data_IF_257190424546
#
_entry.id   IF_257190424546
#
_cell.length_a   1.000
_cell.length_b   1.000
_cell.length_c   1.000
_cell.angle_alpha   90.00
_cell.angle_beta   90.00
_cell.angle_gamma   90.00
#
_symmetry.space_group_name_H-M   'P 1'
#
loop_
_entity.id
_entity.type
_entity.pdbx_description
1 polymer ?
#
# COMPACT_ATOMS: atom_id res chain seq x y z
N UNK A 1 4.60 -8.74 5.45
CA UNK A 1 5.39 -7.00 5.45
C UNK A 1 5.45 -6.55 4.02
N UNK A 2 4.74 -5.53 3.69
CA UNK A 2 4.95 -4.96 2.55
C UNK A 2 6.36 -4.22 2.33
N UNK A 3 7.11 -4.37 1.46
CA UNK A 3 8.28 -3.53 1.10
C UNK A 3 8.07 -2.37 0.46
N UNK A 4 8.11 -0.95 0.94
CA UNK A 4 8.26 -0.25 0.52
C UNK A 4 9.06 0.03 -0.80
N UNK A 5 8.57 1.12 -1.59
CA UNK A 5 9.09 1.73 -2.95
C UNK A 5 10.78 1.78 -2.99
N UNK A 6 11.53 2.04 -1.68
CA UNK A 6 12.61 2.24 -1.09
C UNK A 6 13.69 1.05 -0.87
N UNK A 7 12.56 0.08 -0.83
CA UNK A 7 13.26 -1.51 -0.44
C UNK A 7 13.48 -1.82 1.11
N UNK A 8 12.49 -0.81 2.16
CA UNK A 8 12.68 -1.45 3.37
C UNK A 8 10.71 -2.17 3.83
N UNK A 9 11.41 -3.00 4.89
CA UNK A 9 10.05 -3.62 5.40
C UNK A 9 9.51 -3.10 5.96
N UNK A 10 8.06 -3.23 5.97
CA UNK A 10 7.31 -1.92 6.73
C UNK A 10 6.21 -2.91 7.04
N UNK A 11 5.80 -2.47 8.40
CA UNK A 11 4.61 -3.37 9.12
C UNK A 11 3.18 -2.90 8.45
N UNK A 12 3.00 -1.49 8.10
CA UNK A 12 1.79 -0.74 7.72
C UNK A 12 2.06 -0.89 5.94
N UNK A 13 0.41 -0.71 5.49
CA UNK A 13 0.65 -0.88 3.97
C UNK A 13 0.37 0.97 3.32
N UNK A 14 0.05 2.18 4.49
CA UNK A 14 -0.04 3.28 4.12
C UNK A 14 0.85 3.85 3.67
N UNK A 15 1.95 3.78 5.15
CA UNK A 15 3.62 4.31 5.11
C UNK A 15 3.99 3.23 5.45
N UNK A 16 5.47 3.84 5.05
CA UNK A 16 6.90 3.07 5.45
C UNK A 16 7.20 3.90 7.10
N UNK A 17 7.38 3.14 8.13
CA UNK A 17 7.66 3.31 9.49
C UNK A 17 9.42 3.59 9.10
N UNK A 18 9.99 2.98 8.61
CA UNK A 18 11.65 2.64 8.30
C UNK A 18 12.14 4.51 7.91
N UNK A 19 11.15 4.96 6.58
CA UNK A 19 12.32 6.03 6.32
C UNK A 19 10.75 7.16 5.98
N UNK A 20 9.25 6.69 6.34
CA UNK A 20 8.05 8.56 6.00
C UNK A 20 7.32 8.03 4.87
N UNK A 21 8.11 7.03 4.18
CA UNK A 21 7.68 7.19 2.65
C UNK A 21 6.07 6.76 2.44
N UNK A 22 5.09 7.93 2.15
CA UNK A 22 3.95 7.27 1.65
C UNK A 22 3.76 6.34 0.46
N UNK A 23 2.62 5.10 0.95
CA UNK A 23 3.26 3.95 0.12
C UNK A 23 1.70 4.09 -0.87
N UNK A 24 1.75 4.04 -2.47
CA UNK A 24 0.97 4.71 -3.18
C UNK A 24 0.34 3.04 -3.62
N UNK A 25 -0.12 2.32 -2.73
CA UNK A 25 -0.54 0.92 -2.68
C UNK A 25 -1.82 0.62 -2.21
N UNK A 26 -2.67 1.09 -1.63
CA UNK A 26 -4.22 1.08 -1.06
C UNK A 26 -4.65 1.16 -2.36
N UNK A 27 -3.99 0.47 -3.73
CA UNK A 27 -5.57 0.35 -4.57
C UNK A 27 -5.97 0.07 -3.86
N UNK A 28 -7.46 1.06 -4.29
CA UNK A 28 -8.90 0.21 -3.89
C UNK A 28 -8.88 -1.11 -4.38
N UNK A 29 -9.64 -1.62 -3.97
CA UNK A 29 -9.59 -3.38 -4.27
C UNK A 29 -10.44 -3.13 -5.60
N UNK A 30 -10.22 -3.50 -6.55
CA UNK A 30 -10.93 -2.72 -8.06
C UNK A 30 -12.59 -3.88 -8.12
N UNK A 31 -13.24 -3.55 -7.55
CA UNK A 31 -14.45 -4.22 -6.75
C UNK A 31 -15.45 -3.90 -6.48
N UNK A 32 -16.09 -2.72 -7.20
CA UNK A 32 -17.62 -3.01 -7.20
C UNK A 32 -18.23 -1.88 -8.29
N UNK A 33 -18.04 -2.48 -9.46
CA UNK A 33 -18.77 -1.99 -10.40
C UNK A 33 -19.81 -3.45 -10.47
N UNK A 34 -21.28 -2.87 -9.59
CA UNK A 34 -22.12 -4.02 -9.84
C UNK A 34 -22.82 -4.13 -11.13
N UNK A 35 -22.78 -6.00 -11.26
CA UNK A 35 -23.55 -5.81 -12.88
C UNK A 35 -24.68 -5.87 -12.59
N UNK A 36 -25.63 -6.19 -13.61
CA UNK A 36 -26.10 -5.05 -14.38
C UNK A 36 -27.34 -4.70 -13.78
#
# INVERSE_FOLDING_TARGET
>A
MPTCPNGHQSGSDDWCEVCGHRMTGASAPPGAVPPP
#
